data_IF_489191384715
#
_entry.id   IF_489191384715
#
_cell.length_a   1.000
_cell.length_b   1.000
_cell.length_c   1.000
_cell.angle_alpha   90.00
_cell.angle_beta   90.00
_cell.angle_gamma   90.00
#
_symmetry.space_group_name_H-M   'P 1'
#
loop_
_entity.id
_entity.type
_entity.pdbx_description
1 polymer ?
#
# COMPACT_ATOMS: atom_id res chain seq x y z
N UNK A 1 -23.41 -24.51 8.57
CA UNK A 1 -22.39 -24.51 7.98
C UNK A 1 -22.54 -22.78 7.71
N UNK A 2 -22.21 -21.91 8.56
CA UNK A 2 -22.41 -20.42 7.74
C UNK A 2 -21.29 -20.08 6.74
N UNK A 3 -21.48 -20.21 5.32
CA UNK A 3 -20.71 -19.49 4.49
C UNK A 3 -20.22 -17.92 5.21
N UNK A 4 -19.03 -18.28 5.59
CA UNK A 4 -18.41 -16.53 5.37
C UNK A 4 -18.20 -15.88 4.17
N UNK A 5 -18.22 -14.61 4.06
CA UNK A 5 -18.37 -13.91 2.94
C UNK A 5 -16.96 -13.66 2.72
N UNK A 6 -16.39 -13.61 1.36
CA UNK A 6 -15.10 -12.67 0.93
C UNK A 6 -15.44 -11.38 1.29
N UNK A 7 -14.97 -10.69 1.87
CA UNK A 7 -15.20 -9.02 1.64
C UNK A 7 -13.96 -8.02 1.80
N UNK A 8 -14.12 -7.32 0.57
CA UNK A 8 -13.01 -6.44 0.27
C UNK A 8 -13.18 -5.67 1.10
N UNK A 9 -12.12 -4.84 1.71
CA UNK A 9 -11.74 -3.51 2.61
C UNK A 9 -11.30 -2.75 1.68
N UNK A 10 -11.96 -1.50 1.43
CA UNK A 10 -11.23 -0.69 0.70
C UNK A 10 -9.95 0.07 1.56
N UNK A 11 -9.50 0.79 0.83
CA UNK A 11 -7.99 1.01 1.79
C UNK A 11 -8.06 2.45 1.73
N UNK A 12 -7.72 3.08 2.64
CA UNK A 12 -7.90 4.36 3.04
C UNK A 12 -7.26 5.39 1.91
N UNK A 13 -8.15 6.54 1.40
CA UNK A 13 -7.27 7.30 0.33
C UNK A 13 -6.11 7.56 0.68
N UNK A 14 -5.26 7.45 0.11
CA UNK A 14 -3.65 8.11 0.13
C UNK A 14 -3.78 9.38 0.46
N UNK A 15 -3.08 9.66 1.60
CA UNK A 15 -2.52 11.50 1.64
C UNK A 15 -1.97 11.54 0.42
N UNK A 16 -2.07 11.57 -0.94
CA UNK A 16 -1.10 11.88 -2.01
C UNK A 16 -0.43 12.87 -1.85
N UNK A 17 0.80 13.27 -1.34
CA UNK A 17 1.06 14.60 -1.01
C UNK A 17 1.16 15.19 -2.36
N UNK A 18 1.14 16.62 -2.69
CA UNK A 18 0.81 17.61 -3.93
C UNK A 18 1.90 17.16 -5.23
N UNK A 19 2.99 17.21 -4.25
CA UNK A 19 4.40 16.91 -5.11
C UNK A 19 4.21 15.47 -5.41
N UNK A 20 3.91 14.68 -4.85
CA UNK A 20 3.61 13.19 -5.31
C UNK A 20 2.82 13.32 -6.53
N UNK A 21 1.82 13.98 -6.93
CA UNK A 21 0.96 14.29 -8.25
C UNK A 21 1.92 14.97 -8.74
N UNK A 22 2.36 15.81 -8.85
CA UNK A 22 3.63 16.41 -9.55
C UNK A 22 5.07 14.87 -10.24
N UNK A 23 5.21 14.45 -9.32
CA UNK A 23 6.07 13.69 -9.84
C UNK A 23 5.19 12.53 -10.82
N UNK A 24 4.27 12.02 -10.27
CA UNK A 24 3.24 10.97 -10.96
C UNK A 24 2.89 11.65 -12.69
N UNK A 25 2.91 12.69 -12.67
CA UNK A 25 2.22 13.65 -13.90
C UNK A 25 3.54 13.78 -14.30
N UNK A 26 4.08 14.77 -13.58
CA UNK A 26 5.25 15.71 -14.32
C UNK A 26 6.75 14.64 -15.11
N UNK A 27 6.95 13.47 -14.59
CA UNK A 27 7.59 13.01 -15.24
C UNK A 27 7.20 12.24 -16.47
N UNK A 28 6.04 11.67 -16.65
CA UNK A 28 5.75 11.55 -18.02
C UNK A 28 5.40 12.77 -18.91
N UNK A 29 4.81 13.72 -17.97
CA UNK A 29 4.69 14.93 -19.13
C UNK A 29 5.97 15.50 -19.72
N UNK A 30 7.11 15.34 -18.81
CA UNK A 30 8.42 15.69 -18.99
C UNK A 30 9.52 15.36 -20.23
N UNK A 31 9.08 13.89 -20.54
CA UNK A 31 9.69 12.87 -21.44
C UNK A 31 8.73 13.06 -22.22
N UNK A 32 7.21 13.36 -22.15
CA UNK A 32 6.86 13.63 -23.79
C UNK A 32 7.06 15.43 -24.36
N UNK A 33 6.87 16.09 -23.21
CA UNK A 33 7.50 17.23 -23.57
C UNK A 33 8.70 17.22 -24.44
N UNK A 34 9.85 16.70 -24.02
CA UNK A 34 11.52 16.87 -24.50
C UNK A 34 10.73 15.83 -26.08
N UNK A 35 10.28 14.75 -25.85
CA UNK A 35 9.87 13.90 -27.23
C UNK A 35 8.87 15.30 -28.55
N UNK A 36 8.45 15.97 -27.58
CA UNK A 36 7.51 16.88 -28.65
C UNK A 36 8.62 18.38 -28.75
N UNK A 37 9.66 18.15 -28.25
CA UNK A 37 10.92 19.12 -29.22
C UNK A 37 11.46 18.98 -30.62
N UNK A 38 11.12 20.08 -30.96
CA UNK A 38 11.57 19.28 -32.91
C UNK A 38 12.85 19.72 -32.84
N UNK A 39 13.65 19.20 -32.49
CA UNK A 39 15.41 18.54 -32.42
C UNK A 39 15.36 17.91 -34.32
N UNK A 40 16.53 18.71 -34.87
CA UNK A 40 16.73 17.95 -36.07
C UNK A 40 17.50 17.08 -35.81
N UNK A 41 17.79 16.39 -34.91
CA UNK A 41 18.83 15.63 -34.41
C UNK A 41 17.98 14.08 -34.36
N UNK A 42 17.06 14.53 -33.71
CA UNK A 42 15.65 13.69 -33.11
C UNK A 42 15.36 12.55 -34.04
N UNK A 43 15.52 11.66 -34.57
CA UNK A 43 14.90 10.13 -35.29
C UNK A 43 13.64 10.17 -34.71
N UNK A 44 12.57 9.73 -36.04
CA UNK A 44 11.18 9.55 -35.47
C UNK A 44 11.14 8.60 -34.70
N UNK A 45 11.98 7.32 -34.71
CA UNK A 45 12.15 6.20 -34.11
C UNK A 45 12.56 6.44 -32.70
N UNK A 46 13.20 7.66 -32.19
CA UNK A 46 13.67 7.65 -31.13
C UNK A 46 12.37 8.65 -30.35
N UNK A 47 11.32 9.40 -30.97
CA UNK A 47 10.44 9.88 -30.28
C UNK A 47 9.39 8.60 -30.33
N UNK A 48 9.39 7.96 -31.11
CA UNK A 48 8.26 6.89 -30.66
C UNK A 48 8.33 6.21 -29.57
N UNK A 49 9.88 5.67 -29.12
CA UNK A 49 10.69 4.95 -28.56
C UNK A 49 10.41 5.81 -27.06
N UNK A 50 10.62 7.28 -27.31
CA UNK A 50 10.42 7.89 -25.70
C UNK A 50 8.66 8.62 -25.12
N UNK A 51 8.14 8.18 -26.26
CA UNK A 51 6.59 8.59 -26.16
C UNK A 51 6.06 6.90 -25.98
N UNK A 52 6.27 5.74 -26.34
CA UNK A 52 6.15 4.77 -25.80
C UNK A 52 6.75 4.40 -24.02
N UNK A 53 7.80 4.60 -24.21
CA UNK A 53 8.30 4.85 -23.15
C UNK A 53 7.35 5.08 -21.84
N UNK A 54 7.36 6.98 -22.26
CA UNK A 54 6.23 7.35 -21.46
C UNK A 54 4.73 6.70 -20.89
N UNK A 55 4.26 6.58 -21.91
CA UNK A 55 3.04 5.54 -21.69
C UNK A 55 3.37 4.94 -20.81
N UNK A 56 4.17 3.66 -20.99
CA UNK A 56 4.24 2.01 -20.14
C UNK A 56 4.78 2.72 -19.05
N UNK A 57 5.19 4.05 -18.48
CA UNK A 57 5.53 4.37 -17.13
C UNK A 57 4.39 5.09 -16.24
N UNK A 58 3.63 5.86 -17.01
CA UNK A 58 2.51 6.09 -16.86
C UNK A 58 1.64 5.01 -16.17
N UNK A 59 1.19 4.57 -17.14
CA UNK A 59 0.47 3.37 -17.06
C UNK A 59 1.19 2.32 -16.07
N UNK A 60 2.34 1.97 -15.76
CA UNK A 60 2.87 1.61 -14.85
C UNK A 60 2.44 1.94 -13.28
N UNK A 61 2.74 3.67 -13.38
CA UNK A 61 2.63 3.98 -12.23
C UNK A 61 1.09 3.81 -11.89
N UNK A 62 -0.03 3.92 -12.46
CA UNK A 62 -1.37 3.83 -12.31
C UNK A 62 -1.99 2.65 -11.78
N UNK A 63 -1.04 1.56 -12.33
CA UNK A 63 -1.46 -0.22 -12.15
C UNK A 63 -0.87 -0.07 -11.07
N UNK A 64 0.40 0.53 -10.06
CA UNK A 64 0.89 -0.04 -8.93
C UNK A 64 -0.27 0.19 -7.63
N UNK A 65 -0.58 1.73 -8.08
CA UNK A 65 -1.44 2.19 -7.15
C UNK A 65 -2.62 1.33 -6.46
N UNK A 66 -2.76 0.65 -7.88
CA UNK A 66 -4.40 0.06 -7.48
C UNK A 66 -4.13 -1.64 -7.01
N UNK A 67 -2.74 -2.04 -6.76
CA UNK A 67 -2.42 -3.36 -6.44
C UNK A 67 -2.24 -3.58 -5.13
N UNK A 68 -2.48 -2.66 -4.04
CA UNK A 68 -2.56 -3.09 -2.90
C UNK A 68 -4.16 -2.84 -2.63
N UNK A 69 -4.39 -4.24 -1.52
CA UNK A 69 -6.17 -4.58 -1.59
C UNK A 69 -5.91 -5.59 0.19
N UNK A 70 -7.24 -5.38 0.68
CA UNK A 70 -7.16 -6.26 1.50
C UNK A 70 -8.33 -7.11 1.37
N UNK A 71 -8.09 -8.33 1.77
CA UNK A 71 -9.43 -9.17 1.38
C UNK A 71 -9.69 -9.92 2.59
N UNK A 72 -10.33 -9.85 3.13
CA UNK A 72 -10.93 -10.64 4.47
C UNK A 72 -11.70 -12.17 3.93
N UNK A 73 -10.78 -13.39 4.25
CA UNK A 73 -11.40 -14.33 3.66
C UNK A 73 -12.02 -15.37 5.08
N UNK A 74 -12.96 -16.25 4.96
CA UNK A 74 -13.79 -17.32 5.76
C UNK A 74 -12.00 -17.39 6.93
N UNK A 75 -10.67 -17.64 6.85
CA UNK A 75 -10.17 -17.96 7.39
C UNK A 75 -8.61 -17.18 8.20
N UNK A 76 -8.68 -16.39 6.90
CA UNK A 76 -7.55 -15.64 7.10
C UNK A 76 -8.07 -13.89 6.35
N UNK A 77 -6.81 -13.01 6.75
CA UNK A 77 -6.44 -11.78 6.44
C UNK A 77 -5.49 -12.53 5.12
N UNK A 78 -6.18 -11.72 3.75
CA UNK A 78 -5.09 -11.61 2.88
C UNK A 78 -4.97 -10.42 2.15
N UNK A 79 -3.52 -9.91 2.41
CA UNK A 79 -2.76 -8.88 2.24
C UNK A 79 -2.27 -9.39 0.52
N UNK A 80 -3.32 -8.25 -0.14
CA UNK A 80 -2.71 -8.77 -1.87
C UNK A 80 -1.99 -7.12 -2.00
N UNK A 81 -0.30 -7.62 -3.07
CA UNK A 81 0.66 -6.04 -3.23
C UNK A 81 1.16 -6.48 -4.37
N UNK A 82 1.82 -5.74 -5.04
CA UNK A 82 1.54 -5.67 -6.51
C UNK A 82 2.44 -6.86 -6.79
N UNK A 83 3.67 -7.40 -6.05
CA UNK A 83 4.59 -8.66 -6.52
C UNK A 83 4.05 -9.71 -5.64
N UNK A 84 3.41 -10.13 -4.74
CA UNK A 84 3.49 -11.10 -3.67
C UNK A 84 1.82 -10.77 -3.00
N UNK A 85 1.48 -12.10 -2.10
CA UNK A 85 0.61 -12.01 -1.49
C UNK A 85 0.56 -12.81 -0.07
N UNK A 86 0.77 -12.17 1.36
CA UNK A 86 0.47 -12.36 2.42
C UNK A 86 -0.89 -13.23 2.53
N UNK A 87 -1.25 -13.96 3.61
CA UNK A 87 -2.13 -14.92 4.19
C UNK A 87 -1.62 -14.92 5.56
N UNK A 88 -2.52 -14.16 6.32
CA UNK A 88 -2.56 -14.08 7.64
C UNK A 88 -3.95 -15.02 8.24
N UNK A 89 -3.82 -16.04 8.74
CA UNK A 89 -4.73 -16.87 9.40
C UNK A 89 -5.32 -16.41 10.62
N UNK A 90 -6.52 -16.56 11.45
CA UNK A 90 -7.12 -15.63 12.23
C UNK A 90 -6.36 -16.42 13.69
N UNK A 91 -6.51 -17.78 14.00
CA UNK A 91 -5.43 -18.30 14.87
C UNK A 91 -4.41 -17.51 15.11
N UNK A 92 -4.49 -17.05 16.17
CA UNK A 92 -3.24 -16.68 17.10
C UNK A 92 -3.03 -14.88 16.39
N UNK A 93 -4.38 -14.72 15.69
CA UNK A 93 -3.89 -13.06 15.31
C UNK A 93 -4.26 -12.18 15.93
N UNK A 94 -3.57 -11.07 16.11
CA UNK A 94 -4.45 -10.18 17.68
C UNK A 94 -4.29 -8.84 16.66
N UNK A 95 -5.38 -7.87 16.70
CA UNK A 95 -5.30 -6.73 16.00
C UNK A 95 -5.42 -5.39 16.77
N UNK A 96 -4.89 -4.10 16.76
CA UNK A 96 -5.64 -2.79 17.30
C UNK A 96 -5.54 -1.82 16.66
N UNK A 97 -5.77 -0.87 16.78
CA UNK A 97 -5.39 0.56 16.50
C UNK A 97 -4.07 1.10 17.03
N UNK A 98 -3.61 1.56 15.88
CA UNK A 98 -1.91 2.36 16.13
C UNK A 98 -2.50 3.94 16.23
N UNK A 99 -2.19 4.49 16.83
CA UNK A 99 -1.46 6.35 16.73
C UNK A 99 -0.05 6.37 16.13
N UNK A 100 0.75 4.99 15.86
CA UNK A 100 2.07 5.09 15.46
C UNK A 100 2.28 5.61 13.85
N UNK A 101 3.25 6.13 13.51
CA UNK A 101 3.59 6.81 12.69
C UNK A 101 4.45 5.97 11.68
N UNK A 102 4.52 5.44 10.63
CA UNK A 102 5.64 4.75 10.35
C UNK A 102 6.61 6.28 9.02
N UNK A 103 8.14 5.39 9.84
CA UNK A 103 9.11 6.50 9.87
C UNK A 103 10.14 5.86 8.67
N UNK A 104 11.21 5.62 8.80
CA UNK A 104 12.38 4.85 7.60
C UNK A 104 12.04 3.40 7.17
N UNK A 105 12.21 3.78 6.24
CA UNK A 105 11.80 2.58 4.70
C UNK A 105 13.12 1.72 5.61
N UNK A 106 13.53 0.38 5.81
CA UNK A 106 14.71 -0.33 6.12
C UNK A 106 14.90 -1.53 4.88
N UNK A 107 13.64 -1.34 4.05
CA UNK A 107 13.82 -2.49 3.28
C UNK A 107 12.14 -2.36 2.48
N UNK A 108 12.15 -3.26 1.29
CA UNK A 108 10.88 -3.01 -0.05
C UNK A 108 10.30 -1.56 -0.18
N UNK A 109 9.44 -1.40 -0.82
CA UNK A 109 8.63 0.34 -1.54
C UNK A 109 7.92 1.49 -0.71
N UNK A 110 8.77 2.08 -0.72
CA UNK A 110 8.07 3.16 0.09
C UNK A 110 7.65 4.41 -0.92
N UNK A 111 6.36 4.36 -1.68
CA UNK A 111 6.00 5.61 -2.41
C UNK A 111 4.68 5.66 -1.95
N UNK A 112 4.13 6.97 -2.38
CA UNK A 112 3.32 7.63 -1.70
C UNK A 112 2.29 6.87 -1.96
N UNK A 113 0.97 6.84 -1.32
CA UNK A 113 -0.05 5.47 -1.66
C UNK A 113 0.24 4.22 -1.96
N UNK A 114 1.64 3.69 -1.60
CA UNK A 114 1.99 2.72 -1.79
C UNK A 114 2.85 2.22 -1.22
N UNK A 115 3.38 1.92 0.88
CA UNK A 115 3.67 1.40 1.43
C UNK A 115 4.09 0.34 1.55
N UNK A 116 4.93 -0.68 1.03
CA UNK A 116 5.57 -2.13 1.66
C UNK A 116 6.44 -2.30 1.46
N UNK A 117 6.70 -3.39 2.56
CA UNK A 117 8.13 -3.98 2.79
C UNK A 117 8.33 -3.73 4.42
N UNK A 118 9.73 -3.87 4.99
CA UNK A 118 9.91 -3.26 6.42
C UNK A 118 10.19 -1.76 6.75
N UNK A 119 9.65 -1.52 8.08
CA UNK A 119 9.59 -0.02 8.31
C UNK A 119 9.22 0.04 9.57
N UNK A 120 10.18 1.05 9.90
CA UNK A 120 10.15 1.91 11.63
C UNK A 120 8.71 2.16 11.83
N UNK A 121 8.31 1.89 13.31
CA UNK A 121 6.88 2.32 13.54
C UNK A 121 7.76 3.57 15.11
N UNK A 122 7.34 4.60 14.77
CA UNK A 122 7.16 5.62 16.01
C UNK A 122 5.98 6.10 16.57
N UNK A 123 5.97 6.44 18.02
CA UNK A 123 4.56 6.66 18.70
C UNK A 123 3.49 5.82 18.56
N UNK A 124 3.80 4.36 18.61
CA UNK A 124 3.30 3.54 19.11
C UNK A 124 2.44 3.50 20.20
N UNK A 125 3.10 3.92 21.38
CA UNK A 125 2.90 4.02 22.47
C UNK A 125 2.99 2.11 23.66
N UNK A 126 2.79 1.17 22.71
CA UNK A 126 3.49 -0.07 22.72
C UNK A 126 4.37 -1.14 22.59
N UNK A 127 5.67 -0.49 22.53
CA UNK A 127 6.92 -0.84 22.21
C UNK A 127 7.22 -1.30 20.64
N UNK A 128 6.28 -1.87 20.19
CA UNK A 128 6.33 -1.99 18.74
C UNK A 128 7.44 -0.57 17.56
N UNK A 129 8.30 -1.54 17.38
CA UNK A 129 9.60 -0.24 16.51
C UNK A 129 9.71 -0.87 15.12
N UNK A 130 9.19 -1.83 14.71
CA UNK A 130 9.45 -2.23 13.43
C UNK A 130 8.28 -3.05 12.78
N UNK A 131 7.88 -3.10 11.45
CA UNK A 131 6.67 -3.42 11.08
C UNK A 131 6.79 -3.52 9.97
N UNK A 132 6.13 -4.58 9.33
CA UNK A 132 5.66 -4.91 7.69
C UNK A 132 4.93 -4.14 7.30
N UNK A 133 5.33 -3.25 7.04
CA UNK A 133 3.76 -2.24 6.27
C UNK A 133 3.63 -2.72 4.95
N UNK A 134 1.84 -2.68 4.83
CA UNK A 134 1.35 -2.75 3.74
C UNK A 134 0.10 -1.52 4.22
N UNK A 135 0.89 -0.39 3.58
CA UNK A 135 -0.39 0.22 3.97
C UNK A 135 -0.19 1.80 2.32
N UNK A 136 -1.53 2.58 2.48
CA UNK A 136 -1.76 3.43 1.81
C UNK A 136 -0.95 5.08 2.14
N UNK A 137 -1.03 4.70 3.55
CA UNK A 137 -0.55 6.14 4.29
C UNK A 137 0.44 5.75 5.47
N UNK A 138 0.95 6.61 6.28
CA UNK A 138 2.12 6.58 6.83
C UNK A 138 1.22 6.59 8.40
N UNK A 139 0.11 6.77 8.41
CA UNK A 139 -0.58 7.26 10.04
C UNK A 139 -2.16 6.98 10.02
N UNK A 140 -2.11 6.68 10.86
CA UNK A 140 -4.01 6.43 11.49
C UNK A 140 -3.80 4.41 10.97
N UNK A 141 -3.54 3.97 10.91
CA UNK A 141 -3.62 2.53 10.68
C UNK A 141 -4.24 1.40 11.40
N UNK A 142 -3.80 0.54 11.25
CA UNK A 142 -4.40 -0.83 11.84
C UNK A 142 -3.00 -1.63 11.85
N UNK A 143 -2.34 -1.97 13.19
CA UNK A 143 -1.44 -2.76 13.47
C UNK A 143 -2.00 -4.73 13.71
N UNK A 144 -1.47 -5.40 12.83
CA UNK A 144 -1.97 -6.92 12.95
C UNK A 144 -0.97 -7.55 13.60
N UNK A 145 -0.68 -7.92 14.99
CA UNK A 145 -0.03 -8.97 15.03
C UNK A 145 0.15 -10.46 14.80
N UNK A 146 0.80 -10.76 14.39
CA UNK A 146 1.05 -12.38 13.60
C UNK A 146 2.26 -13.03 14.58
N UNK A 147 2.27 -14.27 14.72
CA UNK A 147 3.25 -14.95 15.45
C UNK A 147 4.60 -13.93 14.99
N UNK A 148 4.95 -14.49 14.13
CA UNK A 148 6.32 -14.15 12.69
C UNK A 148 6.57 -13.16 12.83
N UNK A 149 5.41 -11.77 12.98
CA UNK A 149 5.96 -9.92 12.64
C UNK A 149 4.24 -9.70 12.81
N UNK A 150 4.82 -8.09 13.06
CA UNK A 150 4.01 -7.28 13.53
C UNK A 150 3.37 -6.67 11.90
N UNK A 151 2.26 -6.34 11.09
CA UNK A 151 1.92 -5.57 10.12
C UNK A 151 1.28 -4.51 10.40
N UNK A 152 1.56 -3.60 9.65
CA UNK A 152 0.92 -1.97 9.21
C UNK A 152 -0.27 -2.33 8.47
N UNK A 153 -1.00 -1.85 8.26
CA UNK A 153 -2.27 -1.98 7.43
C UNK A 153 -3.10 -0.41 7.44
N UNK A 154 -3.38 -0.16 6.60
CA UNK A 154 -4.54 1.46 6.87
C UNK A 154 -5.58 1.02 5.30
N UNK A 155 -6.69 0.38 6.14
CA UNK A 155 -8.20 0.00 5.79
C UNK A 155 -9.25 1.81 5.85
N UNK A 156 -9.50 1.86 4.79
CA UNK A 156 -10.25 2.82 4.58
C UNK A 156 -11.40 3.41 5.89
N UNK A 157 -11.87 2.03 6.41
CA UNK A 157 -12.17 2.78 7.54
C UNK A 157 -12.09 0.94 8.83
N UNK A 158 -10.75 1.87 9.57
CA UNK A 158 -10.09 1.27 10.85
C UNK A 158 -11.00 0.52 11.60
N UNK A 159 -12.34 1.14 11.86
CA UNK A 159 -13.24 0.32 13.10
C UNK A 159 -14.05 -0.41 12.35
N UNK A 160 -14.33 -0.14 11.33
CA UNK A 160 -15.29 -1.29 10.65
C UNK A 160 -14.21 -2.58 10.22
N UNK A 161 -13.20 -2.31 10.23
CA UNK A 161 -11.73 -3.33 9.85
C UNK A 161 -11.53 -4.19 11.10
N UNK A 162 -11.36 -3.66 12.05
CA UNK A 162 -11.05 -4.30 13.01
C UNK A 162 -12.42 -5.09 14.21
N UNK A 163 -13.51 -4.04 14.19
CA UNK A 163 -14.77 -4.97 14.10
C UNK A 163 -15.32 -6.32 13.28
N UNK A 164 -14.94 -6.72 12.19
CA UNK A 164 -14.76 -7.63 11.03
C UNK A 164 -13.89 -8.34 11.39
N UNK A 165 -12.38 -8.26 11.84
CA UNK A 165 -11.78 -9.04 12.38
C UNK A 165 -12.18 -9.73 13.98
N UNK A 166 -12.74 -9.23 15.10
CA UNK A 166 -13.35 -9.45 15.86
C UNK A 166 -14.42 -10.42 16.00
N UNK A 167 -15.33 -9.93 14.69
CA UNK A 167 -16.46 -10.87 14.71
C UNK A 167 -16.08 -12.58 13.86
N UNK A 168 -14.65 -13.14 13.44
CA UNK A 168 -14.49 -13.68 12.88
C UNK A 168 -13.04 -14.74 13.72
N UNK A 169 -13.58 -13.83 15.47
CA UNK A 169 -12.32 -14.48 16.52
C UNK A 169 -11.47 -13.97 16.69
N UNK A 170 -10.91 -12.81 15.91
CA UNK A 170 -9.41 -12.35 15.99
C UNK A 170 -9.74 -11.55 17.32
N UNK A 171 -8.37 -11.37 18.45
CA UNK A 171 -8.47 -10.68 19.58
C UNK A 171 -8.43 -9.62 19.34
N UNK A 172 -8.77 -8.22 19.92
CA UNK A 172 -8.60 -6.90 19.73
C UNK A 172 -7.48 -6.52 20.86
N UNK A 173 -6.67 -6.10 20.49
CA UNK A 173 -5.72 -5.51 21.70
C UNK A 173 -6.18 -4.26 21.82
N UNK A 174 -6.25 -3.41 23.05
CA UNK A 174 -6.16 -2.42 23.34
C UNK A 174 -5.57 -1.26 23.05
#
# INVERSE_FOLDING_TARGET
MSGARVLDIPLAAASASPLFRSVTWGVPALILAVALIPDRENTPFLRVLMTTLALCLFALFQLARRRLAYTLTPDAVVIQRVLNQTRLPYAGLSARRTSGVLGFRTFGTGMPGYLTGHFTLSDDGQGVSRVLAAASASQGGVLLHSADADYFLTPVDPAAFLAELARRGVGLAA
#
